data_IF_260292797189
#
_entry.id   IF_260292797189
#
_cell.length_a   1.000
_cell.length_b   1.000
_cell.length_c   1.000
_cell.angle_alpha   90.00
_cell.angle_beta   90.00
_cell.angle_gamma   90.00
#
_symmetry.space_group_name_H-M   'P 1'
#
loop_
_entity.id
_entity.type
_entity.pdbx_description
1 polymer ?
#
# COMPACT_ATOMS: atom_id res chain seq x y z
N UNK A 1 4.97 5.91 26.37
CA UNK A 1 5.28 6.31 24.52
C UNK A 1 4.80 7.32 24.28
N UNK A 2 5.56 7.47 22.84
CA UNK A 2 5.25 8.62 22.28
C UNK A 2 3.94 9.40 21.30
N UNK A 3 3.40 10.02 21.40
CA UNK A 3 2.15 10.21 19.76
C UNK A 3 2.72 10.92 19.05
N UNK A 4 3.78 10.81 18.31
CA UNK A 4 4.37 11.50 17.68
C UNK A 4 6.21 11.17 17.25
N UNK A 5 6.29 10.58 16.11
CA UNK A 5 7.32 10.47 15.33
C UNK A 5 7.86 11.27 14.53
N UNK A 6 9.10 11.53 14.63
CA UNK A 6 9.92 12.04 13.42
C UNK A 6 11.32 11.90 13.03
N UNK A 7 11.52 11.21 11.96
CA UNK A 7 12.86 10.86 11.80
C UNK A 7 13.58 11.24 10.44
N UNK A 8 14.70 12.09 10.40
CA UNK A 8 15.04 11.85 9.24
C UNK A 8 16.12 11.27 8.30
N UNK A 9 17.05 11.23 7.84
CA UNK A 9 17.72 10.05 5.95
C UNK A 9 18.20 11.00 5.38
N UNK A 10 19.46 11.34 5.67
CA UNK A 10 19.74 12.72 4.75
C UNK A 10 20.83 11.69 4.53
N UNK A 11 21.32 12.16 3.04
CA UNK A 11 22.21 11.51 1.87
C UNK A 11 22.98 12.62 1.52
N UNK A 12 23.48 12.86 0.06
CA UNK A 12 24.39 13.98 -0.13
C UNK A 12 23.62 14.53 -1.25
N UNK A 13 22.76 14.23 -2.09
CA UNK A 13 21.91 14.65 -2.64
C UNK A 13 20.62 14.68 -2.58
N UNK A 14 19.77 13.59 -1.17
CA UNK A 14 18.33 13.87 -1.44
C UNK A 14 18.58 13.43 0.27
N UNK A 15 17.21 13.93 0.90
CA UNK A 15 16.53 13.89 2.32
C UNK A 15 15.45 13.03 2.59
N UNK A 16 15.53 12.29 3.50
CA UNK A 16 14.03 11.40 3.56
C UNK A 16 13.74 12.12 4.82
N UNK A 17 12.28 11.96 5.11
CA UNK A 17 11.56 12.05 7.05
C UNK A 17 10.82 10.94 7.04
N UNK A 18 10.66 10.64 7.86
CA UNK A 18 9.90 9.69 8.39
C UNK A 18 8.80 10.45 9.17
N UNK A 19 7.34 10.39 8.84
CA UNK A 19 6.98 11.53 10.09
C UNK A 19 5.80 10.52 10.57
N UNK A 20 5.11 10.56 11.71
CA UNK A 20 4.18 9.61 12.42
C UNK A 20 3.41 11.01 13.58
N UNK A 21 2.23 11.37 13.00
CA UNK A 21 1.59 12.44 13.31
C UNK A 21 0.80 12.46 15.11
N UNK A 22 -0.09 11.48 14.98
CA UNK A 22 -1.01 10.70 16.05
C UNK A 22 -1.02 9.34 16.18
N UNK A 23 -1.01 8.70 17.01
CA UNK A 23 -0.79 7.41 17.18
C UNK A 23 -2.18 6.65 15.99
N UNK A 24 -3.18 7.24 16.40
CA UNK A 24 -5.11 7.30 16.05
C UNK A 24 -5.04 7.35 14.45
N UNK A 25 -3.81 7.69 13.75
CA UNK A 25 -4.12 7.92 12.43
C UNK A 25 -3.71 6.57 11.36
N UNK A 26 -3.95 5.98 10.50
CA UNK A 26 -3.30 4.83 10.47
C UNK A 26 -2.94 4.37 9.22
N UNK A 27 -1.98 5.67 9.06
CA UNK A 27 -1.00 5.91 8.51
C UNK A 27 0.20 6.90 8.68
N UNK A 28 1.74 7.17 7.98
CA UNK A 28 2.58 7.77 8.35
C UNK A 28 2.54 8.34 6.74
N UNK A 29 3.53 9.78 6.95
CA UNK A 29 4.55 10.37 5.48
C UNK A 29 5.71 10.08 5.85
N UNK A 30 6.04 9.89 4.18
CA UNK A 30 7.38 9.92 3.76
C UNK A 30 7.46 11.10 2.99
N UNK A 31 8.16 12.03 3.45
CA UNK A 31 8.66 13.32 2.81
C UNK A 31 10.40 12.92 2.38
N UNK A 32 10.57 13.52 0.96
CA UNK A 32 11.11 14.07 0.17
C UNK A 32 11.98 14.95 -0.28
N UNK A 33 13.26 15.13 0.15
CA UNK A 33 13.82 16.65 -0.72
C UNK A 33 15.00 16.63 -1.16
N UNK A 34 15.10 16.97 -1.95
CA UNK A 34 16.47 17.47 -2.78
C UNK A 34 17.83 18.65 -2.55
N UNK A 35 18.67 18.49 -2.62
CA UNK A 35 19.77 19.84 -2.77
C UNK A 35 19.26 20.29 -3.57
N UNK A 36 18.81 21.64 -4.62
CA UNK A 36 19.16 22.45 -5.54
C UNK A 36 20.51 22.37 -6.33
N UNK A 37 20.37 23.09 -7.30
CA UNK A 37 22.17 23.21 -7.89
C UNK A 37 22.55 24.54 -7.16
N UNK A 38 21.96 25.64 -6.37
CA UNK A 38 22.59 26.21 -5.68
C UNK A 38 23.05 25.73 -4.27
N UNK A 39 23.08 24.37 -4.27
CA UNK A 39 23.83 23.91 -2.87
C UNK A 39 22.86 24.26 -1.80
N UNK A 40 21.36 24.29 -2.02
CA UNK A 40 20.44 24.77 -0.93
C UNK A 40 19.60 23.39 -0.71
N UNK A 41 19.11 23.34 0.47
CA UNK A 41 18.06 22.48 0.12
C UNK A 41 16.77 22.60 -0.36
N UNK A 42 15.97 22.47 -0.93
CA UNK A 42 14.44 22.26 -1.16
C UNK A 42 13.80 22.44 0.69
N UNK A 43 13.07 23.31 0.28
CA UNK A 43 12.23 23.87 1.47
C UNK A 43 10.30 23.55 1.68
N UNK A 44 10.80 22.37 2.18
CA UNK A 44 8.52 21.87 2.23
C UNK A 44 7.92 22.71 3.11
N UNK A 45 7.96 23.86 3.18
CA UNK A 45 7.63 25.20 3.86
C UNK A 45 6.84 26.15 2.98
N UNK A 46 7.44 25.91 1.68
CA UNK A 46 6.85 26.75 0.05
C UNK A 46 6.64 25.63 -0.81
N UNK A 47 5.93 24.50 -0.24
CA UNK A 47 5.79 23.60 -0.99
C UNK A 47 7.07 22.82 -1.93
N UNK A 48 7.71 22.81 -1.97
CA UNK A 48 8.89 21.82 -2.37
C UNK A 48 9.47 20.63 -1.59
N UNK A 49 10.18 19.86 -2.81
CA UNK A 49 9.81 18.41 -2.11
C UNK A 49 8.96 17.58 -2.81
N UNK A 50 8.59 15.89 -2.24
CA UNK A 50 7.58 14.86 -2.16
C UNK A 50 7.09 14.63 -1.15
N UNK A 51 5.61 14.69 -0.55
CA UNK A 51 5.50 13.71 0.33
C UNK A 51 4.44 12.97 0.01
N UNK A 52 4.17 11.85 0.38
CA UNK A 52 3.61 10.61 0.09
C UNK A 52 2.86 10.22 1.64
N UNK A 53 1.82 9.66 1.52
CA UNK A 53 0.66 9.55 2.77
C UNK A 53 0.65 7.87 2.31
N UNK A 54 1.32 7.19 3.41
CA UNK A 54 1.46 5.91 3.72
C UNK A 54 0.50 4.80 4.02
N UNK A 55 -0.42 4.36 3.68
CA UNK A 55 -0.99 3.49 4.58
C UNK A 55 -0.79 2.27 5.79
N UNK A 56 -1.52 1.36 6.06
CA UNK A 56 -0.71 0.21 6.75
C UNK A 56 -0.77 -1.07 6.34
N UNK A 57 -1.27 -1.24 5.05
CA UNK A 57 -0.97 -1.72 3.74
C UNK A 57 0.47 -1.55 3.44
N UNK A 58 0.53 -0.52 2.91
CA UNK A 58 1.82 0.24 2.75
C UNK A 58 2.78 0.25 3.23
N UNK A 59 2.84 0.25 5.09
CA UNK A 59 4.02 0.28 5.50
C UNK A 59 4.34 -1.41 5.64
N UNK A 60 3.64 -1.91 5.35
CA UNK A 60 3.68 -3.55 4.90
C UNK A 60 4.36 -4.14 4.25
N UNK A 61 4.17 -3.53 3.26
CA UNK A 61 4.96 -3.75 1.92
C UNK A 61 6.05 -3.47 1.56
N UNK A 62 6.57 -2.02 2.69
CA UNK A 62 7.81 -1.24 2.42
C UNK A 62 8.52 -2.41 3.33
N UNK A 63 7.48 -2.38 4.65
CA UNK A 63 8.71 -3.28 5.63
C UNK A 63 9.24 -5.12 5.06
N UNK A 64 8.35 -5.27 4.27
CA UNK A 64 8.57 -6.71 3.47
C UNK A 64 9.82 -6.73 2.47
N UNK A 65 9.79 -5.40 1.74
CA UNK A 65 11.13 -5.20 0.97
C UNK A 65 12.22 -5.27 1.95
N UNK A 66 12.02 -3.86 3.12
CA UNK A 66 13.13 -3.27 4.16
C UNK A 66 13.95 -5.11 4.69
N UNK A 67 13.00 -5.98 5.03
CA UNK A 67 13.55 -7.17 5.58
C UNK A 67 13.60 -8.12 4.51
N UNK A 68 14.16 -7.98 3.27
CA UNK A 68 14.25 -8.49 2.52
C UNK A 68 13.48 -10.18 1.95
N UNK A 69 11.79 -9.89 2.73
CA UNK A 69 11.10 -10.86 2.22
C UNK A 69 10.47 -10.61 0.80
N UNK A 70 10.91 -9.46 0.56
CA UNK A 70 10.40 -9.23 -1.09
C UNK A 70 11.78 -8.45 -1.84
N UNK A 71 12.32 -8.58 -2.98
CA UNK A 71 13.08 -7.90 -3.53
C UNK A 71 12.74 -6.52 -3.90
N UNK A 72 11.34 -6.19 -4.16
CA UNK A 72 10.97 -5.36 -4.04
C UNK A 72 9.41 -4.79 -4.35
N UNK A 73 8.99 -3.76 -4.27
CA UNK A 73 7.39 -3.40 -4.21
C UNK A 73 7.72 -1.91 -5.22
N UNK A 74 6.17 -1.50 -5.71
CA UNK A 74 5.93 -0.72 -6.34
C UNK A 74 4.35 -0.31 -6.29
N UNK A 75 4.20 1.07 -6.29
CA UNK A 75 2.68 1.46 -6.97
C UNK A 75 2.86 2.63 -7.55
N UNK A 76 1.34 3.43 -7.83
CA UNK A 76 1.47 5.09 -8.31
C UNK A 76 0.00 5.27 -7.62
N UNK A 77 0.57 6.47 -6.64
CA UNK A 77 -0.26 7.10 -5.91
C UNK A 77 -0.97 8.40 -6.97
N UNK A 78 -2.34 8.55 -6.84
CA UNK A 78 -3.17 9.51 -7.62
C UNK A 78 -3.38 10.88 -6.71
N UNK A 79 -3.11 11.71 -6.68
CA UNK A 79 -3.67 12.91 -5.78
C UNK A 79 -4.12 14.06 -7.01
N UNK A 80 -5.32 14.30 -6.74
CA UNK A 80 -6.01 15.55 -8.14
C UNK A 80 -5.88 14.39 -9.63
N UNK A 81 -5.10 15.48 -10.34
CA UNK A 81 -4.49 14.65 -11.22
C UNK A 81 -2.88 14.14 -11.49
N UNK A 82 -2.62 14.82 -10.52
CA UNK A 82 -0.93 14.21 -10.33
C UNK A 82 -0.76 12.57 -10.09
N UNK A 83 0.22 11.98 -10.68
CA UNK A 83 0.38 10.41 -10.67
C UNK A 83 1.90 10.21 -10.24
N UNK A 84 1.45 9.85 -8.92
CA UNK A 84 3.29 9.53 -8.50
C UNK A 84 3.97 8.12 -8.36
N UNK A 85 4.65 7.69 -9.22
CA UNK A 85 5.22 6.44 -9.19
C UNK A 85 6.38 6.00 -7.99
N UNK A 86 5.95 4.96 -7.27
CA UNK A 86 6.60 4.80 -5.79
C UNK A 86 7.12 3.64 -6.35
N UNK A 87 8.54 3.33 -6.06
CA UNK A 87 8.89 2.23 -6.09
C UNK A 87 10.47 2.08 -5.30
N UNK A 88 10.28 0.38 -4.47
CA UNK A 88 11.28 0.71 -3.55
C UNK A 88 12.29 -1.04 -3.82
N UNK A 89 13.30 -0.86 -3.83
CA UNK A 89 14.00 -2.14 -4.74
C UNK A 89 15.63 -2.32 -3.38
N UNK A 90 15.85 -3.29 -3.71
CA UNK A 90 16.93 -3.25 -3.08
C UNK A 90 18.05 -3.73 -4.32
N UNK A 91 19.84 -2.71 -3.94
CA UNK A 91 20.99 -2.84 -5.26
C UNK A 91 21.70 -3.72 -4.86
N UNK A 92 21.51 -4.02 -5.35
CA UNK A 92 22.73 -5.92 -4.44
C UNK A 92 22.06 -5.92 -2.80
N UNK A 93 23.03 -6.05 -1.73
CA UNK A 93 22.86 -6.97 -1.09
C UNK A 93 22.68 -5.84 0.74
N UNK A 94 23.13 -4.80 0.18
CA UNK A 94 23.52 -3.80 1.22
C UNK A 94 22.59 -2.34 0.83
N UNK A 95 21.95 -1.59 -0.15
CA UNK A 95 21.55 -1.04 -0.49
C UNK A 95 19.91 -0.88 -1.15
N UNK A 96 19.19 -0.09 -0.53
CA UNK A 96 17.56 -0.38 -0.99
C UNK A 96 17.44 1.49 -1.26
N UNK A 97 17.14 1.47 -2.33
CA UNK A 97 16.51 2.85 -3.02
C UNK A 97 15.18 2.67 -3.04
N UNK A 98 14.48 3.95 -2.47
CA UNK A 98 12.81 4.42 -2.35
C UNK A 98 13.29 5.50 -3.50
N UNK A 99 12.61 4.84 -4.53
CA UNK A 99 12.31 5.95 -5.48
C UNK A 99 10.84 7.05 -5.50
N UNK A 100 10.67 8.06 -5.17
CA UNK A 100 9.10 8.15 -5.31
C UNK A 100 9.31 10.07 -6.37
N UNK A 101 8.97 9.52 -7.76
CA UNK A 101 8.55 10.40 -8.40
C UNK A 101 10.49 10.58 -8.89
N UNK A 102 10.65 12.08 -8.34
CA UNK A 102 12.16 12.25 -9.69
C UNK A 102 12.82 12.39 -8.07
N UNK A 103 12.46 12.02 -6.85
CA UNK A 103 13.14 12.11 -5.82
C UNK A 103 13.76 10.68 -5.22
N UNK A 104 14.88 10.28 -6.04
CA UNK A 104 15.63 9.27 -5.39
C UNK A 104 16.42 9.31 -4.19
N UNK A 105 16.31 8.33 -3.49
CA UNK A 105 16.90 7.79 -1.81
C UNK A 105 17.54 6.59 -1.73
N UNK A 106 18.76 6.44 -1.58
CA UNK A 106 19.46 5.48 -1.05
C UNK A 106 19.08 4.92 -0.05
N UNK A 107 19.33 4.34 0.71
CA UNK A 107 19.40 4.05 2.18
C UNK A 107 20.58 3.10 2.78
N UNK A 108 21.71 3.36 3.70
CA UNK A 108 22.49 2.15 3.68
C UNK A 108 22.03 1.76 4.77
N UNK A 109 22.91 0.29 5.21
CA UNK A 109 22.47 -0.80 6.05
C UNK A 109 22.17 0.02 7.51
N UNK A 110 22.65 0.53 8.23
CA UNK A 110 22.27 1.54 9.31
C UNK A 110 20.96 2.19 9.36
N UNK A 111 20.66 2.76 8.45
CA UNK A 111 19.61 3.16 7.83
C UNK A 111 18.45 2.72 7.86
N UNK A 112 18.30 1.77 7.16
CA UNK A 112 17.85 0.42 7.02
C UNK A 112 17.10 0.09 8.77
N UNK A 113 18.46 -0.08 9.34
CA UNK A 113 18.04 -0.88 10.11
C UNK A 113 17.73 -0.06 11.25
N UNK A 114 17.21 1.07 11.17
CA UNK A 114 17.11 1.91 12.01
C UNK A 114 15.83 2.30 11.94
N UNK A 115 14.91 2.42 10.36
CA UNK A 115 14.09 2.80 9.50
C UNK A 115 13.39 1.19 10.11
N UNK A 116 13.53 0.01 9.40
CA UNK A 116 12.89 -0.95 10.11
C UNK A 116 12.06 -1.10 11.72
N UNK A 117 12.98 -1.01 12.47
CA UNK A 117 12.48 -0.74 14.08
C UNK A 117 11.36 -0.02 14.08
N UNK A 118 12.19 1.42 14.11
CA UNK A 118 11.08 2.66 14.03
C UNK A 118 10.02 2.20 13.11
N UNK A 119 9.68 1.58 12.11
CA UNK A 119 8.58 1.35 11.03
C UNK A 119 7.62 0.27 11.72
N UNK A 120 8.01 -1.08 12.55
CA UNK A 120 7.81 -2.26 13.01
C UNK A 120 6.77 -1.30 14.21
N UNK A 121 7.57 -0.42 14.78
CA UNK A 121 7.08 0.36 16.45
C UNK A 121 6.25 1.29 16.23
N UNK A 122 5.95 1.82 15.09
CA UNK A 122 4.93 3.09 14.23
C UNK A 122 3.53 1.84 14.19
N UNK A 123 4.29 0.46 13.25
CA UNK A 123 2.95 0.34 12.92
C UNK A 123 2.13 -0.70 14.37
N UNK A 124 3.18 -1.29 14.82
CA UNK A 124 2.32 -2.02 15.96
C UNK A 124 1.39 -0.87 17.09
N UNK A 125 2.07 0.56 16.93
CA UNK A 125 1.16 1.04 17.91
C UNK A 125 0.08 2.09 16.31
N UNK A 126 0.05 1.96 15.38
CA UNK A 126 -1.13 2.14 14.62
C UNK A 126 -2.30 0.90 14.96
N UNK A 127 -2.07 -0.13 14.42
CA UNK A 127 -2.77 -1.40 14.80
C UNK A 127 -3.36 -1.22 16.12
N UNK A 128 -2.63 -1.35 17.19
CA UNK A 128 -3.66 -0.99 18.51
C UNK A 128 -4.30 0.43 18.96
N UNK A 129 -4.32 1.31 17.97
CA UNK A 129 -4.41 2.53 18.51
C UNK A 129 -5.56 3.20 17.39
N UNK A 130 -4.82 2.90 16.19
CA UNK A 130 -6.10 3.32 14.91
C UNK A 130 -7.14 2.61 14.37
N UNK A 131 -7.06 1.11 15.12
CA UNK A 131 -8.06 0.25 14.61
C UNK A 131 -8.99 -0.20 15.99
N UNK A 132 -8.50 -0.27 17.07
CA UNK A 132 -9.50 -0.29 18.20
C UNK A 132 -10.82 0.67 18.19
N UNK A 133 -11.33 0.12 18.31
CA UNK A 133 -13.13 0.13 18.43
C UNK A 133 -13.59 0.95 19.85
N UNK A 134 -12.69 2.16 20.13
CA UNK A 134 -13.33 3.24 20.57
C UNK A 134 -14.00 2.86 22.15
N UNK A 135 -13.15 1.59 22.57
CA UNK A 135 -13.63 1.25 24.32
C UNK A 135 -11.96 1.44 24.76
N UNK A 136 -12.04 3.13 25.28
CA UNK A 136 -11.65 3.16 26.48
C UNK A 136 -11.80 2.16 27.07
N UNK A 137 -11.09 1.18 27.99
CA UNK A 137 -11.45 0.62 29.41
C UNK A 137 -11.55 1.99 30.41
N UNK A 138 -11.81 3.28 30.56
CA UNK A 138 -12.04 3.77 31.84
C UNK A 138 -12.76 2.76 32.64
N UNK A 139 -11.79 2.93 33.86
CA UNK A 139 -12.11 2.55 35.30
C UNK A 139 -13.23 2.79 35.70
N UNK A 140 -14.14 2.40 36.05
CA UNK A 140 -15.25 2.48 36.62
C UNK A 140 -15.38 3.96 37.93
N UNK A 141 -14.85 5.39 37.45
CA UNK A 141 -15.63 6.18 38.87
C UNK A 141 -17.25 6.28 39.20
N UNK A 142 -16.89 5.80 39.99
CA UNK A 142 -18.91 5.87 40.59
C UNK A 142 -19.54 7.29 41.02
N UNK A 143 -20.50 7.44 40.09
CA UNK A 143 -21.65 8.53 41.04
C UNK A 143 -21.50 9.84 40.53
N UNK A 144 -22.65 10.33 39.87
CA UNK A 144 -24.13 10.43 40.24
C UNK A 144 -24.88 11.06 38.81
N UNK A 145 -25.84 11.09 38.67
CA UNK A 145 -27.27 11.15 38.37
C UNK A 145 -27.82 12.26 37.85
N UNK A 146 -28.02 13.61 37.13
CA UNK A 146 -29.67 13.68 36.39
C UNK A 146 -28.96 14.23 34.67
N UNK A 147 -30.14 14.55 34.02
CA UNK A 147 -30.30 14.00 32.46
C UNK A 147 -30.34 15.41 31.66
N UNK A 148 -30.17 14.76 30.37
CA UNK A 148 -30.15 15.03 29.20
C UNK A 148 -30.91 16.72 28.77
N UNK A 149 -30.20 17.17 27.25
CA UNK A 149 -30.59 17.76 26.29
C UNK A 149 -29.79 17.39 25.41
N UNK A 150 -30.16 16.99 24.54
CA UNK A 150 -29.75 17.22 22.48
C UNK A 150 -29.07 17.85 22.09
N UNK A 151 -28.35 17.59 21.49
CA UNK A 151 -28.01 18.26 20.00
C UNK A 151 -27.35 17.02 19.11
N UNK A 152 -27.55 16.57 17.99
CA UNK A 152 -27.48 16.00 16.68
C UNK A 152 -26.14 16.71 16.00
N UNK A 153 -25.26 16.06 15.87
CA UNK A 153 -24.54 16.81 14.70
C UNK A 153 -23.86 15.38 13.83
N UNK A 154 -23.96 14.77 12.66
CA UNK A 154 -23.87 14.45 11.72
C UNK A 154 -22.30 14.82 10.91
N UNK A 155 -21.62 14.26 11.24
CA UNK A 155 -20.35 14.12 10.34
C UNK A 155 -20.16 13.04 9.92
N UNK A 156 -20.72 12.61 8.48
CA UNK A 156 -20.30 11.77 7.55
C UNK A 156 -19.84 11.97 6.97
N UNK A 157 -17.90 11.40 7.49
CA UNK A 157 -16.60 11.66 6.54
C UNK A 157 -16.83 10.86 5.40
N UNK A 158 -16.95 11.34 4.57
CA UNK A 158 -16.51 10.23 3.20
C UNK A 158 -15.63 9.48 3.07
N UNK A 159 -15.51 8.03 3.64
CA UNK A 159 -14.22 7.40 3.33
C UNK A 159 -14.01 7.58 1.30
N UNK A 160 -12.90 8.24 1.50
CA UNK A 160 -12.28 8.46 -0.12
C UNK A 160 -12.15 6.56 -0.44
N UNK A 161 -12.62 5.75 -1.18
CA UNK A 161 -12.34 4.68 -2.03
C UNK A 161 -11.24 5.33 -2.88
N UNK A 162 -10.30 4.92 -2.24
CA UNK A 162 -8.49 5.28 -3.29
C UNK A 162 -8.14 3.46 -3.91
N UNK A 163 -8.89 3.65 -5.06
CA UNK A 163 -8.78 2.23 -5.94
C UNK A 163 -7.34 1.95 -5.92
N UNK A 164 -6.67 1.26 -5.62
CA UNK A 164 -5.47 0.82 -5.64
C UNK A 164 -5.16 0.08 -6.37
N UNK A 165 -4.41 0.17 -7.96
CA UNK A 165 -4.19 -0.75 -8.50
C UNK A 165 -2.64 -1.47 -8.33
N UNK A 166 -2.75 -2.29 -7.48
CA UNK A 166 -1.98 -2.89 -7.30
C UNK A 166 -1.07 -3.89 -8.29
N UNK A 167 0.16 -3.16 -8.65
CA UNK A 167 1.09 -3.90 -9.81
C UNK A 167 1.72 -4.77 -8.64
N UNK A 168 1.33 -6.12 -8.31
CA UNK A 168 2.21 -6.58 -7.50
C UNK A 168 3.03 -8.13 -8.67
N UNK A 169 3.85 -7.68 -8.57
CA UNK A 169 5.14 -8.98 -9.36
C UNK A 169 5.39 -9.87 -8.40
N UNK A 170 4.41 -10.78 -7.72
CA UNK A 170 4.02 -11.96 -6.72
C UNK A 170 4.76 -12.91 -7.14
N UNK A 171 5.50 -13.56 -6.99
CA UNK A 171 5.49 -15.23 -7.04
C UNK A 171 4.70 -15.20 -6.17
N UNK A 172 3.11 -15.72 -7.17
CA UNK A 172 2.21 -16.54 -6.49
C UNK A 172 2.47 -17.88 -6.05
N UNK A 173 2.74 -18.15 -4.65
CA UNK A 173 2.48 -19.60 -3.90
C UNK A 173 1.73 -20.58 -4.69
N UNK A 174 1.70 -21.57 -4.52
CA UNK A 174 1.27 -22.92 -5.66
C UNK A 174 -0.77 -23.01 -5.36
N UNK A 175 -1.14 -22.09 -4.56
CA UNK A 175 -2.66 -22.16 -4.68
C UNK A 175 -3.32 -21.13 -5.81
N UNK A 176 -2.58 -20.30 -6.54
CA UNK A 176 -3.33 -19.60 -6.91
C UNK A 176 -2.01 -19.17 -8.15
N UNK A 177 -2.78 -19.01 -9.68
CA UNK A 177 -1.67 -18.98 -10.68
C UNK A 177 -2.26 -17.76 -11.91
N UNK A 178 -1.52 -17.18 -12.13
CA UNK A 178 -1.53 -15.93 -12.99
C UNK A 178 -1.66 -16.63 -14.79
N UNK A 179 -2.91 -15.80 -15.40
CA UNK A 179 -3.04 -16.12 -16.97
C UNK A 179 -3.29 -14.98 -17.76
N UNK A 180 -2.84 -15.23 -18.85
CA UNK A 180 -3.95 -14.46 -19.74
C UNK A 180 -4.44 -14.91 -20.64
N UNK A 181 -6.09 -13.98 -21.02
CA UNK A 181 -6.87 -14.41 -21.69
C UNK A 181 -7.62 -13.22 -21.89
N UNK A 182 -8.67 -13.34 -22.94
CA UNK A 182 -9.81 -12.50 -23.07
C UNK A 182 -11.24 -13.02 -22.89
N UNK A 183 -12.15 -12.06 -22.28
CA UNK A 183 -12.93 -12.60 -22.25
C UNK A 183 -14.47 -12.78 -23.29
N UNK A 184 -14.84 -13.62 -23.54
CA UNK A 184 -15.94 -13.70 -24.48
C UNK A 184 -17.11 -14.23 -24.07
N UNK A 185 -17.52 -14.15 -22.89
CA UNK A 185 -19.26 -14.46 -22.05
C UNK A 185 -19.09 -14.00 -20.63
N UNK A 186 -19.97 -13.35 -20.35
CA UNK A 186 -20.14 -13.96 -18.92
C UNK A 186 -21.81 -13.92 -18.62
N UNK A 187 -21.54 -14.51 -17.52
CA UNK A 187 -23.04 -14.76 -16.60
C UNK A 187 -22.54 -14.72 -15.24
N UNK A 188 -24.02 -14.75 -14.72
CA UNK A 188 -24.16 -14.33 -13.32
C UNK A 188 -23.21 -15.01 -12.24
N UNK A 189 -22.74 -16.01 -12.54
CA UNK A 189 -21.72 -16.80 -11.35
C UNK A 189 -20.48 -16.90 -12.85
N UNK A 190 -20.31 -17.13 -14.17
CA UNK A 190 -18.75 -17.50 -14.35
C UNK A 190 -18.35 -16.58 -15.42
N UNK A 191 -17.25 -16.30 -15.83
CA UNK A 191 -16.64 -15.91 -16.83
C UNK A 191 -15.86 -16.69 -18.10
N UNK A 192 -16.29 -16.55 -19.33
CA UNK A 192 -15.44 -17.76 -20.69
C UNK A 192 -14.71 -17.01 -20.77
N UNK A 193 -13.51 -17.26 -20.91
CA UNK A 193 -12.00 -17.10 -20.91
C UNK A 193 -11.43 -17.31 -22.08
N UNK A 194 -11.26 -17.16 -23.25
CA UNK A 194 -10.42 -17.70 -24.57
C UNK A 194 -8.65 -17.50 -23.95
N UNK A 195 -8.15 -18.41 -23.70
CA UNK A 195 -6.68 -18.36 -23.63
C UNK A 195 -5.53 -18.41 -24.92
N UNK A 196 -4.05 -18.33 -24.96
CA UNK A 196 -3.72 -18.14 -25.69
C UNK A 196 -3.39 -19.38 -26.72
N UNK A 197 -3.99 -20.31 -26.44
CA UNK A 197 -3.96 -21.50 -27.50
C UNK A 197 -5.66 -21.79 -28.24
N UNK A 198 -6.63 -20.55 -28.13
CA UNK A 198 -7.71 -20.38 -28.96
C UNK A 198 -8.57 -21.53 -28.04
N UNK A 199 -8.13 -22.44 -26.79
CA UNK A 199 -9.31 -22.88 -25.77
C UNK A 199 -10.02 -22.22 -24.91
N UNK A 200 -11.57 -22.10 -25.57
CA UNK A 200 -12.37 -21.40 -24.49
C UNK A 200 -12.66 -22.17 -23.20
N UNK A 201 -12.97 -21.25 -21.82
CA UNK A 201 -12.77 -22.21 -20.11
C UNK A 201 -13.92 -21.34 -19.85
N UNK A 202 -14.75 -22.37 -18.90
CA UNK A 202 -15.84 -21.11 -17.86
C UNK A 202 -14.90 -21.11 -16.57
N UNK A 203 -15.14 -20.39 -16.32
CA UNK A 203 -14.59 -20.05 -14.86
C UNK A 203 -15.45 -19.45 -13.82
N UNK A 204 -15.34 -20.18 -12.50
CA UNK A 204 -16.45 -19.61 -11.86
C UNK A 204 -15.82 -18.31 -11.42
N UNK A 205 -16.66 -17.21 -11.01
CA UNK A 205 -16.27 -15.80 -10.47
C UNK A 205 -15.51 -15.90 -9.74
N UNK A 206 -15.86 -16.69 -8.72
CA UNK A 206 -15.29 -16.83 -6.92
C UNK A 206 -14.13 -17.72 -6.99
N UNK A 207 -13.77 -18.10 -8.42
CA UNK A 207 -12.16 -18.92 -8.65
C UNK A 207 -11.38 -17.60 -9.34
N UNK A 208 -11.70 -17.04 -9.82
CA UNK A 208 -10.87 -15.30 -10.08
C UNK A 208 -10.60 -14.51 -9.36
N UNK A 209 -9.55 -14.22 -8.65
CA UNK A 209 -9.19 -13.25 -7.11
C UNK A 209 -8.56 -12.09 -7.82
N UNK A 210 -8.47 -11.91 -9.09
CA UNK A 210 -7.82 -11.11 -9.65
C UNK A 210 -9.46 -9.52 -9.89
N UNK A 211 -9.32 -8.35 -10.21
CA UNK A 211 -10.14 -7.57 -10.63
C UNK A 211 -10.38 -7.60 -12.21
N UNK A 212 -11.21 -7.47 -13.05
CA UNK A 212 -11.06 -7.70 -14.14
C UNK A 212 -12.26 -6.80 -14.82
N UNK A 213 -11.69 -6.23 -15.97
CA UNK A 213 -12.89 -5.47 -16.94
C UNK A 213 -14.08 -6.01 -17.67
N UNK A 214 -15.33 -6.14 -17.42
CA UNK A 214 -16.06 -6.76 -18.33
C UNK A 214 -16.04 -6.59 -19.82
N UNK A 215 -14.82 -5.56 -20.27
CA UNK A 215 -15.00 -5.57 -21.62
C UNK A 215 -14.66 -6.75 -22.77
N UNK A 216 -15.91 -6.75 -23.42
CA UNK A 216 -15.89 -7.72 -24.40
C UNK A 216 -14.21 -7.60 -25.31
N UNK A 217 -13.78 -8.85 -25.39
CA UNK A 217 -12.76 -8.66 -26.48
C UNK A 217 -11.38 -7.68 -26.52
N UNK A 218 -11.15 -7.61 -25.11
CA UNK A 218 -10.25 -7.12 -24.54
C UNK A 218 -9.16 -7.86 -23.26
N UNK A 219 -7.80 -8.01 -24.12
CA UNK A 219 -6.60 -8.87 -23.17
C UNK A 219 -6.18 -8.53 -21.81
N UNK A 220 -6.63 -9.47 -20.75
CA UNK A 220 -6.40 -9.07 -19.25
C UNK A 220 -5.76 -10.23 -18.87
N UNK A 221 -5.05 -9.94 -17.73
CA UNK A 221 -4.32 -10.87 -16.87
C UNK A 221 -5.53 -11.21 -15.55
N UNK A 222 -5.54 -12.72 -15.70
CA UNK A 222 -6.32 -13.26 -14.63
C UNK A 222 -5.35 -13.77 -13.50
N UNK A 223 -5.49 -13.79 -11.97
CA UNK A 223 -5.53 -14.50 -10.84
C UNK A 223 -6.59 -15.41 -10.82
N UNK A 224 -6.24 -16.97 -10.62
CA UNK A 224 -7.20 -17.66 -10.90
C UNK A 224 -6.55 -18.61 -10.00
N UNK A 225 -7.71 -19.65 -9.27
CA UNK A 225 -6.70 -20.96 -7.97
C UNK A 225 -6.65 -22.03 -9.07
N UNK A 226 -5.21 -22.53 -8.16
CA UNK A 226 -4.77 -23.58 -9.16
C UNK A 226 -5.25 -24.62 -9.81
N UNK A 227 -6.66 -25.12 -8.64
CA UNK A 227 -7.21 -26.26 -8.70
C UNK A 227 -8.04 -26.08 -9.88
N UNK A 228 -8.70 -25.16 -10.39
CA UNK A 228 -9.39 -25.24 -11.53
C UNK A 228 -8.58 -24.58 -12.79
N UNK A 229 -7.58 -24.49 -12.72
CA UNK A 229 -6.74 -24.50 -13.60
C UNK A 229 -6.27 -26.10 -14.33
N UNK A 230 -6.01 -27.05 -13.15
CA UNK A 230 -5.57 -28.00 -13.07
C UNK A 230 -6.78 -29.09 -13.70
N UNK A 231 -8.06 -28.98 -13.48
CA UNK A 231 -9.57 -29.33 -13.48
C UNK A 231 -9.26 -29.03 -15.04
N UNK A 232 -9.30 -28.07 -15.53
CA UNK A 232 -9.93 -27.82 -16.82
C UNK A 232 -8.58 -27.93 -17.63
N UNK A 233 -7.64 -28.66 -17.82
CA UNK A 233 -5.82 -29.14 -18.40
C UNK A 233 -5.47 -27.74 -18.88
N UNK A 234 -5.72 -26.74 -18.60
CA UNK A 234 -5.02 -25.52 -18.69
C UNK A 234 -3.50 -24.83 -18.52
N UNK A 235 -2.61 -25.26 -19.22
CA UNK A 235 -0.98 -24.79 -18.13
C UNK A 235 -1.21 -23.10 -18.30
N UNK A 236 -0.33 -23.24 -17.50
CA UNK A 236 -0.30 -21.16 -17.21
C UNK A 236 1.22 -21.25 -17.16
#
# INVERSE_FOLDING_TARGET
>A
MADKHNKSFFGQSTGMFLQSSLKTDPFIFLRFIKKKESGTWEKPSIGEGKTIKCGLEEIVMILKVLKKSSKGWSTVHVFKEEKTPISIKWEGENKIWFNVGNYPKMLTIPQIEILVLLMEHILAEKIEFATSSGKSNEEPSKVNDVPLDSSNNNNKENVVNDNLEIVEELELGDKVKKIEGIIKGETEKGLLLQMNNNNEHWFPKSAIKSTYDSVKDSKQSFIIDSWILEKNKVEA
#
